data_IF_032112338743
#
_entry.id   IF_032112338743
#
_cell.length_a   1.000
_cell.length_b   1.000
_cell.length_c   1.000
_cell.angle_alpha   90.00
_cell.angle_beta   90.00
_cell.angle_gamma   90.00
#
_symmetry.space_group_name_H-M   'P 1'
#
loop_
_entity.id
_entity.type
_entity.pdbx_description
1 polymer ?
#
# COMPACT_ATOMS: atom_id res chain seq x y z
N UNK A 1 -23.09 9.10 -32.21
CA UNK A 1 -23.86 8.05 -31.89
C UNK A 1 -23.65 6.81 -31.02
N UNK A 2 -22.46 6.30 -30.97
CA UNK A 2 -22.11 5.16 -30.18
C UNK A 2 -22.00 5.54 -28.86
N UNK A 3 -21.58 7.18 -28.74
CA UNK A 3 -21.27 7.44 -27.19
C UNK A 3 -22.12 7.84 -26.55
N UNK A 4 -23.34 8.29 -27.15
CA UNK A 4 -24.60 8.06 -26.50
C UNK A 4 -25.08 6.69 -26.32
N UNK A 5 -25.15 5.82 -27.12
CA UNK A 5 -25.12 4.46 -26.35
C UNK A 5 -25.02 3.97 -25.37
N UNK A 6 -23.64 3.93 -25.59
CA UNK A 6 -23.08 3.41 -24.33
C UNK A 6 -23.66 4.37 -22.94
N UNK A 7 -23.18 5.64 -22.87
CA UNK A 7 -24.02 6.16 -22.01
C UNK A 7 -25.25 5.68 -21.20
N UNK A 8 -26.39 5.30 -22.43
CA UNK A 8 -27.58 5.29 -21.54
C UNK A 8 -27.37 3.93 -21.62
N UNK A 9 -26.87 2.67 -21.65
CA UNK A 9 -26.82 1.31 -21.57
C UNK A 9 -26.13 0.65 -20.04
N UNK A 10 -25.09 1.42 -20.27
CA UNK A 10 -24.73 1.40 -18.67
C UNK A 10 -25.45 1.74 -17.45
N UNK A 11 -25.73 3.15 -17.28
CA UNK A 11 -26.99 3.06 -16.16
C UNK A 11 -28.07 2.23 -16.05
N UNK A 12 -28.66 1.64 -16.96
CA UNK A 12 -29.62 0.81 -17.03
C UNK A 12 -29.15 -0.65 -17.31
N UNK A 13 -28.06 -0.99 -16.96
CA UNK A 13 -27.80 -2.51 -16.60
C UNK A 13 -27.68 -2.88 -15.15
N UNK A 14 -28.56 -3.95 -15.14
CA UNK A 14 -29.03 -4.52 -13.66
C UNK A 14 -27.62 -4.78 -12.87
N UNK A 15 -27.86 -4.70 -11.98
CA UNK A 15 -26.72 -4.64 -10.73
C UNK A 15 -25.44 -3.19 -11.06
N UNK A 16 -25.71 -2.36 -11.41
CA UNK A 16 -25.02 -1.06 -11.73
C UNK A 16 -25.63 -0.12 -10.46
N UNK A 17 -24.68 0.21 -9.62
CA UNK A 17 -24.62 0.97 -8.47
C UNK A 17 -24.20 2.76 -8.94
N UNK A 18 -24.10 3.60 -8.44
CA UNK A 18 -22.95 4.64 -8.73
C UNK A 18 -21.73 4.86 -9.79
N UNK A 19 -22.34 5.37 -10.40
CA UNK A 19 -21.15 6.04 -11.71
C UNK A 19 -21.21 6.92 -11.77
N UNK A 20 -19.61 7.50 -12.55
CA UNK A 20 -18.96 8.12 -12.56
C UNK A 20 -18.32 8.55 -14.44
N UNK A 21 -18.39 9.13 -15.05
CA UNK A 21 -17.69 9.72 -16.34
C UNK A 21 -16.30 10.59 -16.76
N UNK A 22 -15.28 10.04 -17.33
CA UNK A 22 -14.60 11.24 -17.46
C UNK A 22 -14.21 11.17 -18.77
N UNK A 23 -13.73 12.26 -18.95
CA UNK A 23 -13.10 13.06 -20.85
C UNK A 23 -12.11 13.22 -20.34
N UNK A 24 -11.02 13.01 -21.51
CA UNK A 24 -9.66 13.47 -21.45
C UNK A 24 -9.33 14.31 -22.30
N UNK A 25 -8.72 15.73 -21.62
CA UNK A 25 -8.78 16.77 -22.92
C UNK A 25 -7.06 16.75 -22.82
N UNK A 26 -6.04 17.27 -23.73
CA UNK A 26 -4.54 17.48 -23.40
C UNK A 26 -5.16 19.71 -23.53
N UNK A 27 -4.53 19.70 -22.64
CA UNK A 27 -4.18 21.35 -22.16
C UNK A 27 -2.60 22.00 -21.99
N UNK A 28 -2.41 23.05 -22.51
CA UNK A 28 -1.43 23.47 -21.76
C UNK A 28 -1.24 24.28 -20.82
N UNK A 29 -0.51 23.91 -19.55
CA UNK A 29 -0.75 24.98 -18.43
C UNK A 29 0.30 26.38 -18.47
N UNK A 30 -0.06 27.48 -17.92
CA UNK A 30 1.12 28.65 -17.72
C UNK A 30 2.01 28.31 -16.70
N UNK A 31 3.59 28.34 -17.16
CA UNK A 31 4.43 27.87 -15.97
C UNK A 31 4.56 26.42 -16.66
N UNK A 32 4.28 25.56 -17.26
CA UNK A 32 4.82 24.06 -17.65
C UNK A 32 5.33 24.32 -18.85
N UNK A 33 6.23 23.00 -19.77
CA UNK A 33 6.59 23.08 -20.77
C UNK A 33 6.12 21.90 -21.06
N UNK A 34 5.48 21.92 -22.17
CA UNK A 34 4.71 20.44 -22.80
C UNK A 34 2.99 20.30 -22.67
N UNK A 35 2.45 19.24 -22.66
CA UNK A 35 1.10 18.72 -23.03
C UNK A 35 0.57 18.64 -21.45
N UNK A 36 -0.30 18.77 -21.18
CA UNK A 36 -0.67 18.45 -19.78
C UNK A 36 -2.05 17.74 -19.68
N UNK A 37 -2.44 16.12 -19.40
CA UNK A 37 -3.68 15.29 -19.52
C UNK A 37 -4.55 16.17 -18.35
N UNK A 38 -5.37 16.55 -18.71
CA UNK A 38 -6.65 17.57 -18.11
C UNK A 38 -7.93 16.04 -18.04
N UNK A 39 -8.30 15.41 -17.08
CA UNK A 39 -9.01 14.73 -16.66
C UNK A 39 -10.30 15.21 -16.14
N UNK A 40 -11.44 15.25 -17.07
CA UNK A 40 -12.96 16.14 -17.09
C UNK A 40 -13.68 15.22 -16.24
N UNK A 41 -14.10 15.07 -15.21
CA UNK A 41 -15.56 14.26 -14.44
C UNK A 41 -16.72 15.02 -14.28
N UNK A 42 -17.77 13.83 -15.00
CA UNK A 42 -19.39 13.92 -14.50
C UNK A 42 -19.73 12.64 -13.80
N UNK A 43 -20.56 13.68 -12.84
CA UNK A 43 -20.73 12.84 -11.68
C UNK A 43 -19.80 12.78 -10.62
N UNK A 44 -20.41 12.33 -9.14
CA UNK A 44 -19.76 12.13 -8.27
C UNK A 44 -18.11 11.20 -8.62
N UNK A 45 -17.25 11.72 -8.57
CA UNK A 45 -16.30 10.52 -8.53
C UNK A 45 -14.83 10.63 -7.49
N UNK A 46 -15.72 11.05 -6.35
CA UNK A 46 -15.18 11.29 -4.73
C UNK A 46 -14.36 9.72 -4.81
N UNK A 47 -15.72 8.74 -5.29
CA UNK A 47 -15.19 7.28 -4.33
C UNK A 47 -14.18 6.54 -5.47
N UNK A 48 -13.84 7.39 -6.81
CA UNK A 48 -13.16 6.97 -7.52
C UNK A 48 -11.30 6.08 -6.98
N UNK A 49 -10.67 6.19 -5.97
CA UNK A 49 -10.11 5.59 -5.39
C UNK A 49 -8.86 6.90 -5.16
N UNK A 50 -9.16 7.91 -5.70
CA UNK A 50 -8.35 8.99 -5.72
C UNK A 50 -8.23 9.42 -4.02
N UNK A 51 -6.14 9.23 -3.72
CA UNK A 51 -5.57 9.41 -2.31
C UNK A 51 -5.72 10.74 -2.17
N UNK A 52 -6.36 11.70 -1.43
CA UNK A 52 -6.34 12.96 -0.89
C UNK A 52 -5.06 13.19 -0.31
N UNK A 53 -4.11 13.98 -0.76
CA UNK A 53 -2.89 14.50 0.60
C UNK A 53 -3.11 15.56 0.84
N UNK A 54 -3.96 16.49 0.34
CA UNK A 54 -4.17 17.69 1.36
C UNK A 54 -5.19 17.88 0.50
N UNK A 55 -6.18 19.60 1.60
CA UNK A 55 -7.29 20.08 0.86
C UNK A 55 -8.76 19.32 0.56
N UNK A 56 -9.65 19.51 -0.26
CA UNK A 56 -10.76 18.45 -0.76
C UNK A 56 -10.94 18.17 -1.82
N UNK A 57 -11.67 16.97 -2.11
CA UNK A 57 -11.82 16.61 -3.71
C UNK A 57 -13.04 18.14 -4.11
N UNK A 58 -12.89 18.23 -5.79
CA UNK A 58 -13.75 19.35 -6.54
C UNK A 58 -15.59 19.32 -6.05
N UNK A 59 -15.91 19.92 -5.68
CA UNK A 59 -17.59 20.27 -5.41
C UNK A 59 -18.34 21.02 -6.36
N UNK A 60 -17.54 21.27 -8.06
CA UNK A 60 -18.51 22.11 -8.72
C UNK A 60 -17.38 22.47 -9.47
N UNK A 61 -17.97 23.36 -10.88
CA UNK A 61 -17.00 23.55 -11.41
C UNK A 61 -16.36 24.73 -11.35
N UNK A 62 -14.98 25.25 -12.16
CA UNK A 62 -13.79 25.99 -11.44
C UNK A 62 -12.89 25.57 -11.02
N UNK A 63 -13.04 24.34 -10.13
CA UNK A 63 -12.33 23.63 -9.20
C UNK A 63 -11.47 22.84 -10.16
N UNK A 64 -10.11 22.41 -9.36
CA UNK A 64 -9.43 20.97 -9.74
C UNK A 64 -8.30 21.02 -8.65
N UNK A 65 -8.26 19.67 -8.49
CA UNK A 65 -7.38 18.81 -7.68
C UNK A 65 -6.49 18.16 -8.69
N UNK A 66 -4.83 18.69 -8.08
CA UNK A 66 -3.74 18.17 -8.95
C UNK A 66 -2.89 17.65 -7.67
N UNK A 67 -2.09 16.32 -8.56
CA UNK A 67 -0.98 16.22 -8.01
C UNK A 67 0.07 16.92 -7.31
N UNK A 68 0.91 16.06 -6.39
CA UNK A 68 2.03 17.09 -5.91
C UNK A 68 3.43 17.46 -6.86
N UNK A 69 3.57 16.48 -7.65
CA UNK A 69 4.35 17.05 -9.12
C UNK A 69 4.05 18.59 -9.83
N UNK A 70 2.57 18.39 -10.04
CA UNK A 70 1.99 19.29 -10.97
C UNK A 70 2.09 21.02 -9.91
N UNK A 71 2.67 20.65 -8.73
CA UNK A 71 2.28 22.28 -7.64
C UNK A 71 3.33 22.86 -7.70
N UNK A 72 4.25 21.95 -7.30
CA UNK A 72 5.46 22.13 -7.55
C UNK A 72 6.48 22.38 -8.74
N UNK A 73 6.35 21.80 -9.95
CA UNK A 73 6.17 22.35 -11.43
C UNK A 73 6.09 23.80 -11.81
N UNK A 74 4.59 24.05 -11.54
CA UNK A 74 3.87 25.15 -11.39
C UNK A 74 4.18 26.08 -10.35
N UNK A 75 4.82 25.88 -9.42
CA UNK A 75 4.85 27.11 -8.63
C UNK A 75 4.24 27.82 -7.61
N UNK A 76 2.88 26.88 -7.54
CA UNK A 76 1.52 27.06 -6.70
C UNK A 76 1.71 26.15 -6.30
N UNK A 77 0.20 26.46 -5.02
CA UNK A 77 -0.40 25.56 -3.80
C UNK A 77 -2.05 25.57 -4.36
N UNK A 78 -2.36 25.21 -2.99
CA UNK A 78 -3.77 25.20 -2.53
C UNK A 78 -4.41 26.67 -2.31
N UNK A 79 -5.51 27.20 -2.92
CA UNK A 79 -6.04 28.11 -3.08
C UNK A 79 -5.95 28.67 -4.52
N UNK A 80 -4.27 28.21 -4.97
CA UNK A 80 -4.05 29.23 -6.12
C UNK A 80 -4.89 28.85 -7.33
N UNK A 81 -4.46 29.84 -8.47
CA UNK A 81 -5.45 29.67 -9.58
C UNK A 81 -4.28 29.19 -10.83
N UNK A 82 -5.06 28.06 -11.85
CA UNK A 82 -4.02 27.82 -12.84
C UNK A 82 -4.74 28.14 -14.38
N UNK A 83 -4.09 28.44 -15.50
CA UNK A 83 -4.62 28.97 -16.36
C UNK A 83 -4.29 27.57 -17.60
N UNK A 84 -5.58 26.71 -18.19
CA UNK A 84 -5.72 25.41 -18.95
C UNK A 84 -5.64 26.64 -20.17
N UNK A 85 -4.41 26.33 -20.79
CA UNK A 85 -4.71 26.78 -22.70
C UNK A 85 -4.60 25.99 -23.58
N UNK A 86 -4.65 26.31 -24.92
CA UNK A 86 -4.88 25.32 -25.82
C UNK A 86 -6.36 24.54 -26.19
N UNK A 87 -7.40 24.74 -25.18
CA UNK A 87 -8.65 24.79 -25.36
C UNK A 87 -9.37 25.55 -26.58
N UNK A 88 -10.26 25.62 -26.69
CA UNK A 88 -11.28 27.26 -27.55
C UNK A 88 -11.30 28.51 -26.85
N UNK A 89 -10.90 28.30 -25.56
CA UNK A 89 -10.81 29.20 -24.75
C UNK A 89 -9.72 29.18 -23.75
N UNK A 90 -9.04 30.12 -23.20
CA UNK A 90 -8.18 29.56 -21.64
C UNK A 90 -9.13 29.75 -20.88
N UNK A 91 -9.27 28.62 -19.92
CA UNK A 91 -10.03 28.19 -18.87
C UNK A 91 -9.21 28.26 -17.10
N UNK A 92 -9.78 29.38 -16.70
CA UNK A 92 -9.08 29.44 -14.96
C UNK A 92 -9.40 28.39 -14.49
N UNK A 93 -8.73 27.54 -13.22
CA UNK A 93 -9.28 26.63 -12.68
C UNK A 93 -8.53 26.79 -11.76
N UNK A 94 -9.49 27.08 -10.12
CA UNK A 94 -9.00 26.85 -9.14
C UNK A 94 -8.66 25.89 -8.25
N UNK A 95 -6.75 25.19 -7.64
CA UNK A 95 -6.61 24.20 -6.89
C UNK A 95 -7.06 24.44 -5.61
N UNK A 96 -7.96 23.30 -5.68
CA UNK A 96 -8.81 22.90 -4.36
C UNK A 96 -8.06 21.76 -3.20
N UNK A 97 -7.35 20.72 -3.70
CA UNK A 97 -6.77 20.21 -3.51
C UNK A 97 -5.28 19.82 -3.81
N UNK A 98 -4.49 18.34 -3.52
CA UNK A 98 -3.91 17.63 -3.90
C UNK A 98 -4.17 16.09 -3.66
N UNK A 99 -4.03 15.46 -4.74
CA UNK A 99 -3.46 14.27 -5.06
C UNK A 99 -2.81 12.84 -5.07
N UNK A 100 -2.76 12.38 -3.88
CA UNK A 100 -1.93 10.91 -4.80
C UNK A 100 -1.95 10.60 -5.89
N UNK A 101 -1.37 11.28 -7.04
CA UNK A 101 -1.49 10.22 -8.46
C UNK A 101 0.08 10.40 -9.03
N UNK A 102 0.69 9.23 -9.08
CA UNK A 102 1.86 9.04 -10.09
C UNK A 102 2.07 9.40 -11.52
N UNK A 103 0.92 8.71 -11.80
CA UNK A 103 0.46 8.53 -13.72
C UNK A 103 0.99 10.24 -14.32
N UNK A 104 1.79 9.65 -15.75
CA UNK A 104 1.75 10.95 -16.45
C UNK A 104 2.72 11.93 -15.55
N UNK A 105 3.78 11.29 -14.82
CA UNK A 105 4.77 11.90 -13.87
C UNK A 105 4.28 13.54 -12.98
N UNK A 106 2.99 12.96 -12.40
CA UNK A 106 2.24 13.69 -12.03
C UNK A 106 1.75 14.98 -12.62
N UNK A 107 1.93 14.89 -13.82
CA UNK A 107 1.90 16.29 -14.57
C UNK A 107 0.10 16.32 -15.25
N UNK A 108 -0.59 16.28 -14.30
CA UNK A 108 -2.43 16.13 -14.93
C UNK A 108 -3.46 16.98 -13.42
N UNK A 109 -4.38 17.64 -14.50
CA UNK A 109 -5.01 18.12 -13.58
C UNK A 109 -6.80 17.23 -13.69
N UNK A 110 -7.04 16.93 -11.95
CA UNK A 110 -8.53 16.80 -12.22
C UNK A 110 -9.58 18.12 -12.12
N UNK A 111 -10.73 17.93 -13.09
CA UNK A 111 -11.73 19.26 -12.72
C UNK A 111 -13.14 18.53 -13.00
N UNK A 112 -14.18 19.41 -13.23
CA UNK A 112 -15.51 18.83 -13.42
C UNK A 112 -15.42 18.92 -14.86
N UNK A 113 -16.79 18.40 -15.57
CA UNK A 113 -16.65 18.60 -16.86
C UNK A 113 -17.65 19.97 -16.95
N UNK A 114 -18.13 20.17 -16.29
CA UNK A 114 -18.36 21.57 -16.59
C UNK A 114 -17.69 22.98 -16.86
N UNK A 115 -16.59 22.51 -16.15
CA UNK A 115 -15.42 23.40 -16.26
C UNK A 115 -14.80 24.10 -17.45
N UNK A 116 -14.94 22.57 -18.38
CA UNK A 116 -14.36 22.32 -20.00
C UNK A 116 -15.31 22.48 -20.90
N UNK A 117 -16.74 22.30 -20.57
CA UNK A 117 -17.76 22.53 -21.72
C UNK A 117 -17.64 23.77 -22.45
N UNK A 118 -17.71 25.31 -21.72
CA UNK A 118 -17.86 26.33 -22.54
C UNK A 118 -16.47 26.43 -23.26
N UNK A 119 -15.18 26.35 -23.37
CA UNK A 119 -14.08 26.24 -23.92
C UNK A 119 -13.95 24.94 -24.79
N UNK A 120 -14.90 23.85 -24.40
CA UNK A 120 -14.55 22.62 -25.20
C UNK A 120 -15.70 21.80 -25.59
N UNK A 121 -17.15 22.39 -25.95
CA UNK A 121 -18.67 21.68 -26.25
C UNK A 121 -18.32 20.70 -26.56
N UNK A 122 -17.48 19.77 -27.56
CA UNK A 122 -17.46 18.47 -28.05
C UNK A 122 -16.54 17.52 -26.82
N UNK A 123 -16.62 17.76 -25.68
CA UNK A 123 -16.14 16.94 -24.90
C UNK A 123 -16.74 15.64 -25.05
N UNK A 124 -15.41 14.46 -25.24
CA UNK A 124 -16.11 13.36 -25.39
C UNK A 124 -15.61 12.38 -24.38
N UNK A 125 -16.49 11.65 -23.47
CA UNK A 125 -16.03 11.09 -22.30
C UNK A 125 -15.77 9.95 -22.93
N UNK A 126 -14.61 9.48 -22.35
CA UNK A 126 -13.57 7.91 -23.11
C UNK A 126 -13.59 7.23 -22.18
N UNK A 127 -14.03 7.08 -20.77
CA UNK A 127 -13.90 6.38 -19.79
C UNK A 127 -15.33 6.29 -18.43
N UNK A 128 -16.03 5.31 -18.13
CA UNK A 128 -16.93 5.06 -17.49
C UNK A 128 -16.83 4.35 -16.49
N UNK A 129 -16.69 4.81 -15.00
CA UNK A 129 -16.35 4.17 -13.80
C UNK A 129 -17.71 3.81 -12.64
N UNK A 130 -17.92 2.59 -12.36
CA UNK A 130 -19.10 2.04 -11.73
C UNK A 130 -18.77 1.33 -10.65
N UNK A 131 -19.47 1.17 -9.70
CA UNK A 131 -19.88 0.26 -8.99
C UNK A 131 -20.80 -0.60 -9.26
N UNK A 132 -20.81 -1.90 -8.80
CA UNK A 132 -21.12 -3.11 -8.98
C UNK A 132 -22.39 -3.08 -7.19
N UNK A 133 -23.38 -3.22 -7.69
CA UNK A 133 -24.19 -3.50 -6.41
C UNK A 133 -24.46 -4.43 -5.46
N UNK A 134 -24.44 -4.39 -4.03
CA UNK A 134 -23.69 -5.32 -3.21
C UNK A 134 -24.28 -6.77 -3.47
N UNK A 135 -23.79 -8.12 -3.71
CA UNK A 135 -24.50 -9.11 -4.12
C UNK A 135 -24.61 -9.53 -5.24
N UNK A 136 -24.11 -8.61 -6.34
CA UNK A 136 -23.85 -8.83 -8.00
C UNK A 136 -22.81 -9.77 -7.88
N UNK A 137 -22.65 -10.80 -8.29
CA UNK A 137 -20.94 -11.46 -8.75
C UNK A 137 -20.62 -10.49 -9.82
N UNK A 138 -19.24 -10.39 -9.72
CA UNK A 138 -18.66 -9.16 -11.16
C UNK A 138 -18.53 -9.80 -12.40
N UNK A 139 -17.82 -10.89 -12.11
CA UNK A 139 -17.22 -11.80 -13.59
C UNK A 139 -18.98 -11.47 -13.79
N UNK A 140 -19.83 -12.32 -13.81
CA UNK A 140 -20.63 -12.38 -14.54
C UNK A 140 -21.31 -10.91 -14.94
N UNK A 141 -21.82 -10.09 -14.31
CA UNK A 141 -21.59 -8.68 -14.70
C UNK A 141 -20.72 -8.30 -15.81
N UNK A 142 -19.39 -8.60 -15.37
CA UNK A 142 -18.41 -7.89 -16.83
C UNK A 142 -18.84 -8.41 -17.68
N UNK A 143 -18.98 -10.08 -17.97
CA UNK A 143 -19.51 -10.63 -19.14
C UNK A 143 -20.37 -9.81 -19.56
N UNK A 144 -21.26 -9.84 -19.44
CA UNK A 144 -23.07 -9.62 -19.75
C UNK A 144 -22.67 -8.02 -20.24
N UNK A 145 -21.46 -7.08 -19.76
CA UNK A 145 -21.68 -5.76 -20.14
C UNK A 145 -20.69 -6.02 -21.15
N UNK A 146 -19.76 -6.48 -21.63
CA UNK A 146 -19.21 -6.63 -22.45
C UNK A 146 -20.18 -7.37 -24.17
N UNK A 147 -20.76 -8.07 -23.54
CA UNK A 147 -21.78 -8.78 -24.78
C UNK A 147 -22.36 -7.61 -25.29
N UNK A 148 -23.04 -6.52 -24.38
CA UNK A 148 -23.73 -5.67 -24.70
C UNK A 148 -23.28 -4.33 -25.64
N UNK A 149 -21.80 -4.70 -24.71
CA UNK A 149 -20.58 -2.99 -25.25
C UNK A 149 -20.11 -3.65 -26.81
N UNK A 150 -19.90 -4.91 -26.79
CA UNK A 150 -18.75 -5.60 -28.28
C UNK A 150 -19.78 -5.03 -29.59
N UNK A 151 -21.15 -4.36 -29.54
CA UNK A 151 -21.36 -3.94 -30.45
C UNK A 151 -21.22 -2.75 -30.91
N UNK A 152 -20.72 -1.93 -29.62
CA UNK A 152 -20.35 -0.38 -29.94
C UNK A 152 -18.38 -0.48 -30.00
N UNK A 153 -18.07 -1.16 -29.78
CA UNK A 153 -16.70 -1.15 -29.76
C UNK A 153 -16.16 -0.73 -28.19
N UNK A 154 -17.35 -0.79 -27.34
CA UNK A 154 -16.26 -0.90 -25.96
C UNK A 154 -15.91 -2.35 -24.84
N UNK A 155 -15.50 -2.06 -23.89
CA UNK A 155 -14.51 -3.27 -23.05
C UNK A 155 -14.99 -2.75 -21.82
N UNK A 156 -15.77 -3.49 -21.09
CA UNK A 156 -15.55 -3.41 -19.60
C UNK A 156 -14.69 -4.16 -18.71
N UNK A 157 -14.14 -3.99 -17.80
CA UNK A 157 -13.19 -4.49 -16.98
C UNK A 157 -13.52 -4.70 -15.95
N UNK A 158 -13.33 -5.80 -15.12
CA UNK A 158 -13.29 -5.64 -13.48
C UNK A 158 -12.37 -4.71 -13.13
N UNK A 159 -12.72 -3.27 -11.90
CA UNK A 159 -11.38 -2.41 -11.74
C UNK A 159 -11.63 -2.40 -10.37
N UNK A 160 -11.04 -2.11 -9.55
CA UNK A 160 -10.64 -2.06 -7.88
C UNK A 160 -9.33 -2.15 -7.39
N UNK A 161 -9.51 -1.44 -6.74
CA UNK A 161 -7.77 -1.09 -5.55
C UNK A 161 -6.91 -2.63 -5.85
N UNK A 162 -7.93 -3.66 -5.76
CA UNK A 162 -7.11 -4.67 -5.60
C UNK A 162 -6.71 -6.05 -7.05
N UNK A 163 -7.36 -5.64 -8.43
CA UNK A 163 -6.91 -5.77 -9.40
C UNK A 163 -5.83 -5.39 -9.65
N UNK A 164 -4.86 -5.76 -9.35
CA UNK A 164 -3.50 -5.72 -9.35
C UNK A 164 -3.20 -5.89 -10.63
N UNK A 165 -2.59 -5.22 -11.74
CA UNK A 165 -1.61 -5.04 -13.13
C UNK A 165 -0.97 -6.42 -12.21
N UNK A 166 -0.33 -7.14 -13.15
CA UNK A 166 0.78 -8.33 -13.16
C UNK A 166 1.71 -7.70 -12.13
N UNK A 167 2.48 -6.53 -12.31
CA UNK A 167 3.00 -5.37 -11.88
C UNK A 167 2.99 -5.32 -10.45
N UNK A 168 1.57 -5.40 -9.91
CA UNK A 168 1.12 -5.11 -8.15
C UNK A 168 1.41 -6.41 -7.81
N UNK A 169 0.86 -7.18 -8.37
CA UNK A 169 0.79 -9.07 -8.16
C UNK A 169 2.45 -9.20 -7.74
N UNK A 170 3.63 -9.12 -8.52
CA UNK A 170 4.72 -9.35 -8.64
C UNK A 170 5.65 -8.56 -7.64
N UNK A 171 4.90 -7.60 -6.97
CA UNK A 171 5.51 -6.75 -6.25
C UNK A 171 5.45 -7.27 -5.16
N UNK A 172 4.29 -7.41 -4.99
CA UNK A 172 3.80 -8.07 -3.51
C UNK A 172 4.92 -9.45 -3.64
N UNK A 173 4.78 -10.20 -4.57
CA UNK A 173 5.40 -11.78 -4.55
C UNK A 173 6.94 -11.57 -3.97
N UNK A 174 7.26 -10.69 -4.56
CA UNK A 174 9.01 -10.40 -4.14
C UNK A 174 8.82 -9.70 -2.82
N UNK A 175 7.87 -8.76 -2.35
CA UNK A 175 8.38 -8.65 -0.99
C UNK A 175 7.87 -9.70 0.11
N UNK A 176 6.71 -10.44 -0.07
CA UNK A 176 6.65 -11.81 0.33
C UNK A 176 7.94 -13.00 0.45
N UNK A 177 8.26 -12.97 -0.65
CA UNK A 177 9.43 -13.41 -0.71
C UNK A 177 11.12 -13.02 -0.04
N UNK A 178 11.30 -11.91 -0.02
CA UNK A 178 12.36 -11.17 0.92
C UNK A 178 11.72 -10.95 1.98
N UNK A 179 10.77 -11.47 2.71
CA UNK A 179 10.32 -10.81 4.29
C UNK A 179 10.80 -12.49 4.89
N UNK A 180 9.95 -13.36 3.57
CA UNK A 180 10.59 -14.76 4.46
C UNK A 180 11.84 -15.24 4.16
N UNK A 181 12.69 -14.50 3.17
CA UNK A 181 14.16 -14.74 3.23
C UNK A 181 14.76 -13.79 4.74
N UNK A 182 14.65 -12.45 5.21
CA UNK A 182 14.72 -12.44 6.14
C UNK A 182 13.86 -13.29 7.62
N UNK A 183 13.51 -13.57 7.53
CA UNK A 183 12.86 -14.10 8.71
C UNK A 183 13.48 -15.33 8.63
N UNK A 184 14.04 -15.86 7.90
CA UNK A 184 14.90 -17.08 7.82
C UNK A 184 16.22 -17.10 8.31
N UNK A 185 16.67 -15.41 7.79
CA UNK A 185 18.38 -14.94 8.29
C UNK A 185 17.87 -15.00 9.94
N UNK A 186 16.96 -14.16 10.14
CA UNK A 186 16.71 -13.76 11.86
C UNK A 186 16.59 -15.32 12.62
N UNK A 187 15.78 -16.41 12.28
CA UNK A 187 15.34 -17.59 12.62
C UNK A 187 16.90 -18.44 12.86
N UNK A 188 17.70 -18.62 12.04
CA UNK A 188 19.38 -18.74 12.13
C UNK A 188 20.39 -18.13 12.84
N UNK A 189 20.17 -16.88 12.81
CA UNK A 189 20.48 -15.80 13.64
C UNK A 189 20.39 -16.46 15.09
N UNK A 190 18.95 -16.50 15.64
CA UNK A 190 18.61 -16.83 16.82
C UNK A 190 18.90 -18.36 17.40
N UNK A 191 18.68 -19.08 16.48
CA UNK A 191 19.24 -20.52 16.32
C UNK A 191 20.81 -20.60 16.78
N UNK A 192 21.91 -19.85 16.15
CA UNK A 192 23.49 -19.64 16.79
C UNK A 192 23.78 -19.16 17.53
N UNK A 193 22.72 -17.84 18.22
CA UNK A 193 23.03 -17.22 19.49
C UNK A 193 22.70 -18.27 20.54
N UNK A 194 21.83 -18.96 20.49
CA UNK A 194 21.56 -20.13 21.80
C UNK A 194 21.83 -21.02 21.83
N UNK A 195 23.02 -21.79 20.20
CA UNK A 195 23.89 -22.53 20.63
C UNK A 195 25.31 -21.95 20.88
N UNK A 196 25.84 -21.02 20.86
CA UNK A 196 26.70 -20.82 21.34
C UNK A 196 26.58 -20.06 22.81
N UNK A 197 25.27 -19.49 23.37
CA UNK A 197 25.06 -19.34 24.54
C UNK A 197 24.83 -20.76 25.88
N UNK A 198 24.42 -21.53 24.50
CA UNK A 198 23.83 -23.31 25.45
C UNK A 198 25.81 -23.82 25.58
N UNK A 199 26.25 -23.80 24.85
CA UNK A 199 28.32 -23.93 24.95
C UNK A 199 28.90 -23.52 25.80
N UNK A 200 28.60 -22.21 25.96
CA UNK A 200 29.22 -21.22 26.61
C UNK A 200 28.88 -21.99 28.39
N UNK A 201 27.42 -21.95 28.41
CA UNK A 201 27.39 -22.73 30.01
C UNK A 201 26.80 -23.92 30.07
N UNK A 202 27.54 -24.60 29.37
CA UNK A 202 27.49 -26.57 29.23
C UNK A 202 27.83 -26.78 31.16
N UNK A 203 28.86 -26.32 31.31
CA UNK A 203 29.91 -26.48 32.69
C UNK A 203 28.75 -26.10 33.53
N UNK A 204 28.28 -25.17 33.46
CA UNK A 204 27.22 -24.52 34.50
C UNK A 204 25.83 -25.42 34.52
N UNK A 205 25.32 -25.71 33.29
CA UNK A 205 24.15 -26.98 33.15
C UNK A 205 24.36 -28.28 34.01
N UNK A 206 26.23 -28.62 33.81
CA UNK A 206 26.59 -29.72 34.24
C UNK A 206 26.25 -30.20 35.81
N UNK A 207 27.24 -28.96 36.87
CA UNK A 207 27.01 -28.49 37.84
C UNK A 207 25.34 -28.35 38.35
N UNK A 208 24.53 -28.18 37.80
CA UNK A 208 23.13 -27.52 38.39
C UNK A 208 22.73 -29.31 38.37
N UNK A 209 22.81 -30.03 37.09
CA UNK A 209 21.75 -31.54 37.24
C UNK A 209 23.01 -32.28 38.05
N UNK A 210 24.17 -31.93 38.54
CA UNK A 210 24.47 -32.80 39.40
C UNK A 210 24.40 -32.48 40.91
N UNK A 211 23.47 -31.01 41.01
CA UNK A 211 22.35 -30.41 41.65
C UNK A 211 21.15 -31.17 42.06
N UNK A 212 21.07 -32.15 40.99
CA UNK A 212 19.70 -32.64 41.21
C UNK A 212 18.48 -31.93 39.78
N UNK A 213 18.52 -31.03 39.43
CA UNK A 213 18.64 -30.54 38.27
C UNK A 213 17.91 -31.48 37.22
N UNK A 214 15.87 -31.67 36.97
CA UNK A 214 15.55 -32.33 36.02
C UNK A 214 15.66 -32.02 34.48
N UNK A 215 15.88 -32.76 33.27
CA UNK A 215 16.00 -32.41 32.09
C UNK A 215 14.80 -31.48 31.29
N UNK A 216 13.70 -31.56 32.23
CA UNK A 216 12.52 -30.42 32.09
C UNK A 216 12.82 -29.08 32.40
N UNK A 217 13.60 -29.16 33.48
CA UNK A 217 14.07 -27.53 34.50
C UNK A 217 15.39 -27.08 33.44
N UNK A 218 16.27 -27.55 32.67
CA UNK A 218 17.21 -27.25 31.90
C UNK A 218 16.57 -26.60 30.58
N UNK A 219 15.82 -27.28 29.94
CA UNK A 219 15.00 -26.76 28.82
C UNK A 219 14.16 -25.72 29.51
N UNK A 220 13.62 -25.68 30.41
CA UNK A 220 12.38 -24.35 30.83
C UNK A 220 13.60 -23.24 31.01
N UNK A 221 14.63 -23.65 31.87
CA UNK A 221 15.79 -22.41 31.96
C UNK A 221 16.46 -22.03 30.41
N UNK A 222 16.59 -22.44 29.63
CA UNK A 222 16.76 -21.93 28.13
C UNK A 222 15.84 -21.52 27.24
N UNK A 223 14.69 -21.61 27.55
CA UNK A 223 13.38 -21.57 26.61
C UNK A 223 13.24 -19.75 27.56
N UNK A 224 12.89 -19.49 29.01
CA UNK A 224 12.74 -18.71 29.82
C UNK A 224 14.14 -17.35 29.35
N UNK A 225 15.29 -17.91 28.94
CA UNK A 225 15.94 -16.88 29.06
C UNK A 225 15.60 -16.64 27.10
N UNK A 226 15.40 -17.28 26.33
CA UNK A 226 15.69 -17.00 24.79
C UNK A 226 13.51 -15.89 24.99
N UNK A 227 12.46 -16.48 25.57
CA UNK A 227 11.50 -15.44 25.99
C UNK A 227 11.94 -14.04 26.48
N UNK A 228 12.36 -13.99 27.64
CA UNK A 228 12.81 -12.51 28.03
C UNK A 228 13.53 -12.08 26.98
N UNK A 229 14.77 -12.52 26.26
CA UNK A 229 15.62 -11.99 25.55
C UNK A 229 14.71 -11.71 24.39
N UNK A 230 13.76 -12.05 23.82
CA UNK A 230 12.43 -11.48 22.75
C UNK A 230 11.53 -10.66 23.36
N UNK A 231 11.49 -10.44 24.29
CA UNK A 231 10.62 -10.24 24.79
C UNK A 231 10.99 -8.38 24.45
N UNK A 232 12.09 -8.22 24.86
CA UNK A 232 13.25 -7.33 25.38
C UNK A 232 13.72 -6.46 23.69
N UNK A 233 14.37 -7.48 22.91
CA UNK A 233 14.10 -7.34 21.47
C UNK A 233 12.64 -6.73 20.81
N UNK A 234 11.72 -7.39 21.19
CA UNK A 234 10.15 -7.22 20.89
C UNK A 234 9.91 -5.80 20.85
N UNK A 235 10.27 -5.70 22.09
CA UNK A 235 9.58 -4.14 22.80
C UNK A 235 10.52 -3.01 22.25
N UNK A 236 11.79 -3.16 22.08
CA UNK A 236 12.34 -1.92 21.89
C UNK A 236 12.71 -2.11 19.76
N UNK A 237 12.30 -3.21 19.82
CA UNK A 237 12.63 -3.01 17.64
C UNK A 237 10.90 -3.24 17.05
N UNK A 238 9.94 -3.30 17.51
CA UNK A 238 8.71 -2.63 17.18
C UNK A 238 8.50 -1.28 17.33
N UNK A 239 8.57 -0.39 18.25
CA UNK A 239 8.14 0.72 18.21
C UNK A 239 9.71 1.62 17.14
N UNK A 240 10.92 1.03 17.05
CA UNK A 240 12.12 1.65 16.58
C UNK A 240 11.62 1.05 14.79
N UNK A 241 11.49 -0.17 14.60
CA UNK A 241 10.88 -0.17 13.02
C UNK A 241 9.54 0.41 12.88
N UNK A 242 8.42 0.88 13.69
CA UNK A 242 7.51 1.97 13.13
C UNK A 242 8.15 3.23 13.33
N UNK A 243 9.01 3.79 13.77
CA UNK A 243 9.13 5.41 13.76
C UNK A 243 10.36 5.12 12.73
N UNK A 244 11.21 4.34 11.86
CA UNK A 244 12.12 4.21 11.36
C UNK A 244 11.24 4.02 9.90
N UNK A 245 10.25 3.80 9.63
CA UNK A 245 9.12 3.58 8.39
C UNK A 245 8.40 4.73 8.16
N UNK A 246 8.15 5.02 9.33
CA UNK A 246 7.21 6.66 9.02
C UNK A 246 8.51 7.73 8.97
N UNK A 247 9.39 7.45 9.05
CA UNK A 247 10.79 8.46 8.32
C UNK A 247 11.41 8.12 7.15
N UNK A 248 11.45 6.83 6.93
CA UNK A 248 12.16 6.30 5.56
C UNK A 248 11.23 6.65 4.41
N UNK A 249 10.08 6.22 4.48
CA UNK A 249 8.75 6.16 3.33
C UNK A 249 8.66 7.69 3.17
N UNK A 250 8.73 8.66 3.75
CA UNK A 250 7.80 9.84 3.38
C UNK A 250 9.02 10.49 2.84
N UNK A 251 10.50 10.31 3.24
CA UNK A 251 12.00 10.77 2.70
C UNK A 251 12.07 10.18 1.22
N UNK A 252 11.53 8.82 1.24
CA UNK A 252 11.63 8.03 -0.39
C UNK A 252 10.52 8.80 -1.20
N UNK A 253 9.29 9.18 -0.84
CA UNK A 253 8.39 10.14 -1.74
C UNK A 253 9.01 10.99 -2.13
N UNK A 254 9.39 12.10 -1.34
CA UNK A 254 10.20 13.39 -1.60
C UNK A 254 11.35 13.16 -2.57
N UNK A 255 12.26 12.24 -1.97
CA UNK A 255 12.91 11.90 -3.36
C UNK A 255 12.85 11.74 -4.84
N UNK A 256 11.16 11.43 -4.80
CA UNK A 256 10.73 11.69 -6.41
C UNK A 256 9.48 12.93 -6.33
N UNK A 257 9.76 13.36 -5.84
CA UNK A 257 8.93 14.68 -5.71
C UNK A 257 7.37 14.35 -5.12
N UNK A 258 7.17 13.33 -4.77
CA UNK A 258 5.78 12.75 -4.00
C UNK A 258 5.13 12.91 -2.80
N UNK A 259 4.15 13.57 -2.33
CA UNK A 259 3.93 13.64 -0.93
C UNK A 259 3.17 12.44 -0.28
N UNK A 260 3.51 11.73 0.15
CA UNK A 260 2.68 10.72 0.31
C UNK A 260 1.61 11.12 1.54
N UNK A 261 0.21 10.79 1.80
CA UNK A 261 -0.93 11.43 2.91
C UNK A 261 -0.24 10.13 4.01
N UNK A 262 -0.92 10.69 5.46
CA UNK A 262 -0.79 10.22 6.44
C UNK A 262 -1.40 8.73 6.23
N UNK A 263 -2.41 8.45 5.73
CA UNK A 263 -3.44 7.10 5.58
C UNK A 263 -2.13 5.99 4.84
N UNK A 264 -1.66 6.24 3.96
CA UNK A 264 -0.49 5.75 3.44
C UNK A 264 1.17 5.70 4.86
N UNK A 265 1.04 6.22 5.10
CA UNK A 265 2.35 6.09 6.15
C UNK A 265 1.57 5.72 7.51
N UNK A 266 0.87 6.16 7.96
CA UNK A 266 0.16 5.78 9.34
C UNK A 266 -0.74 4.05 9.09
N UNK A 267 -0.01 3.30 8.14
CA UNK A 267 -0.79 2.25 8.16
C UNK A 267 -0.35 0.89 9.51
N UNK A 268 0.03 0.92 10.47
CA UNK A 268 0.48 0.48 11.41
C UNK A 268 -0.68 0.44 12.90
N UNK A 269 -1.54 -0.37 12.70
CA UNK A 269 -2.51 -0.38 13.85
C UNK A 269 -2.07 -1.21 14.95
N UNK A 270 -1.81 -1.14 16.37
CA UNK A 270 -1.77 -2.34 17.73
C UNK A 270 -2.14 -3.25 17.41
N UNK A 271 -3.44 -3.69 16.70
CA UNK A 271 -3.63 -4.85 16.08
C UNK A 271 -3.24 -5.74 15.80
N UNK A 272 -2.48 -4.85 14.60
CA UNK A 272 -1.96 -5.82 13.75
C UNK A 272 0.05 -6.48 14.48
N UNK A 273 0.49 -4.94 14.85
CA UNK A 273 1.79 -5.21 15.33
C UNK A 273 1.77 -6.10 16.21
N UNK A 274 0.54 -6.54 16.94
CA UNK A 274 0.89 -7.58 18.25
C UNK A 274 0.77 -9.04 17.56
N UNK A 275 0.33 -9.21 17.01
CA UNK A 275 -0.13 -10.89 16.13
C UNK A 275 1.86 -10.76 15.23
N UNK A 276 2.68 -9.93 15.20
CA UNK A 276 3.92 -9.93 14.64
C UNK A 276 4.87 -9.76 15.30
N UNK A 277 5.06 -9.16 16.95
CA UNK A 277 5.86 -9.37 17.80
C UNK A 277 5.49 -11.01 18.28
N UNK A 278 4.44 -11.28 18.18
CA UNK A 278 3.62 -12.57 18.56
C UNK A 278 5.02 -13.49 17.91
N UNK A 279 4.62 -13.58 16.55
CA UNK A 279 5.05 -14.63 15.73
C UNK A 279 6.55 -14.49 15.36
N UNK A 280 7.46 -13.31 15.93
CA UNK A 280 8.45 -13.25 16.43
C UNK A 280 9.03 -13.81 17.60
N UNK A 281 8.41 -13.81 18.74
CA UNK A 281 8.50 -14.34 19.68
C UNK A 281 8.30 -16.30 19.45
N UNK A 282 7.50 -16.40 18.90
CA UNK A 282 7.17 -17.95 18.29
C UNK A 282 8.14 -18.32 17.67
N UNK A 283 8.77 -18.30 16.77
CA UNK A 283 10.01 -18.31 15.89
C UNK A 283 11.03 -18.90 16.93
N UNK A 284 11.66 -17.81 17.73
CA UNK A 284 12.45 -17.38 18.86
C UNK A 284 12.47 -18.76 19.63
N UNK A 285 11.22 -18.97 20.26
CA UNK A 285 10.75 -20.46 20.97
C UNK A 285 10.92 -21.74 20.22
N UNK A 286 10.46 -21.52 19.11
CA UNK A 286 10.56 -22.87 18.47
C UNK A 286 12.00 -22.87 18.06
N UNK A 287 12.99 -22.23 17.62
CA UNK A 287 13.94 -22.02 17.21
C UNK A 287 15.14 -22.57 18.54
N UNK A 288 14.68 -22.34 19.68
CA UNK A 288 15.29 -22.19 20.53
C UNK A 288 15.03 -23.90 21.20
N UNK A 289 14.21 -24.54 20.55
CA UNK A 289 13.16 -25.94 21.25
C UNK A 289 14.42 -27.48 20.67
N UNK A 290 15.55 -27.09 19.84
CA UNK A 290 16.57 -27.80 19.15
C UNK A 290 17.85 -27.90 20.02
N UNK A 291 18.19 -26.65 20.32
CA UNK A 291 19.37 -26.59 21.13
C UNK A 291 18.97 -26.80 23.10
N UNK A 292 18.14 -26.71 22.85
CA UNK A 292 17.39 -26.64 24.33
C UNK A 292 17.33 -28.24 24.74
N UNK A 293 16.92 -28.63 23.70
CA UNK A 293 16.77 -30.35 23.62
C UNK A 293 17.91 -30.72 23.96
N UNK A 294 18.87 -30.42 23.16
CA UNK A 294 20.55 -31.40 23.28
C UNK A 294 21.13 -30.49 24.45
N UNK A 295 20.67 -29.76 24.72
CA UNK A 295 21.67 -29.10 26.20
C UNK A 295 20.79 -30.12 27.55
N UNK A 296 19.47 -30.69 27.62
CA UNK A 296 19.05 -31.31 28.24
C UNK A 296 19.71 -32.89 28.24
N UNK A 297 19.73 -33.58 27.25
CA UNK A 297 20.84 -34.83 26.53
C UNK A 297 22.13 -34.96 27.10
N UNK A 298 22.70 -33.32 27.16
CA UNK A 298 24.16 -33.60 27.49
C UNK A 298 24.59 -34.58 29.02
N UNK A 299 25.30 -35.57 28.87
CA UNK A 299 25.81 -36.37 30.08
C UNK A 299 26.55 -35.61 30.41
N UNK A 300 26.17 -35.45 32.44
CA UNK A 300 26.93 -34.73 33.19
C UNK A 300 28.78 -35.09 33.17
N UNK A 301 28.71 -36.52 33.42
CA UNK A 301 30.21 -36.69 33.23
C UNK A 301 31.29 -36.36 31.63
N UNK A 302 30.33 -35.97 30.92
CA UNK A 302 30.89 -35.38 29.72
C UNK A 302 30.91 -33.60 29.92
N UNK A 303 30.13 -33.20 30.50
CA UNK A 303 30.36 -31.49 30.99
C UNK A 303 31.39 -31.34 31.24
N UNK A 304 31.68 -32.45 32.83
CA UNK A 304 32.55 -32.17 33.71
C UNK A 304 34.09 -32.45 32.75
N UNK A 305 34.11 -33.22 32.03
CA UNK A 305 35.77 -33.73 31.38
C UNK A 305 36.24 -32.59 30.27
N UNK A 306 35.52 -31.57 29.87
CA UNK A 306 36.15 -30.85 28.70
C UNK A 306 36.92 -30.06 29.32
N UNK A 307 38.34 -30.55 29.51
CA UNK A 307 39.89 -29.13 29.70
C UNK A 307 39.78 -29.21 28.21
#
# INVERSE_FOLDING_TARGET
MRAYAVQALIPAAAGTGEHYRAARVRATVSGLNGITDVIAFTGDASWGGYTMVAGRWIDGPGEAVVPTPFLAATDTRIGGTVTLNGLAEPVAVRIVGEVLDPRNDGMQVFTDASTLTPAHPDLTETSHHLVVTSGTEVTGYVDALNKDLAPLGGTALAGGPDTGSDMVLTLNTLSVILTLMLVTVAALGVLNGVLLDTRERVREIGVHKALGMTPRQTIAMVLTSVVVTGLVAGALGVPLGVTLHGRVLPAMGDSVGLRLPDSVIAVHHAAELLPLALGGLLIATLGALLPAGWAAGARTATALRTE
#
